data_IF_545685221245
#
_entry.id   IF_545685221245
#
_cell.length_a   1.000
_cell.length_b   1.000
_cell.length_c   1.000
_cell.angle_alpha   90.00
_cell.angle_beta   90.00
_cell.angle_gamma   90.00
#
_symmetry.space_group_name_H-M   'P 1'
#
loop_
_entity.id
_entity.type
_entity.pdbx_description
1 polymer ?
#
# COMPACT_ATOMS: atom_id res chain seq x y z
N UNK A 1 -24.35 -0.20 4.46
CA UNK A 1 -22.61 0.30 4.26
C UNK A 1 -22.53 1.76 3.99
N UNK A 2 -21.49 2.37 4.49
CA UNK A 2 -21.10 3.52 5.30
C UNK A 2 -19.64 4.10 4.43
N UNK A 3 -18.61 3.19 4.85
CA UNK A 3 -17.04 2.89 3.99
C UNK A 3 -16.61 2.43 3.55
N UNK A 4 -16.32 2.85 2.48
CA UNK A 4 -15.44 2.12 1.55
C UNK A 4 -13.49 1.94 1.30
N UNK A 5 -13.05 1.76 1.61
CA UNK A 5 -11.81 1.81 1.58
C UNK A 5 -10.96 1.42 0.43
N UNK A 6 -10.26 2.07 -0.44
CA UNK A 6 -9.52 2.42 -1.93
C UNK A 6 -8.26 2.43 -1.69
N UNK A 7 -7.67 1.56 -2.04
CA UNK A 7 -6.11 1.08 -2.13
C UNK A 7 -5.93 1.84 -3.43
N UNK A 8 -4.59 3.23 -3.29
CA UNK A 8 -4.05 3.47 -4.39
C UNK A 8 -2.54 3.05 -4.41
N UNK A 9 -2.59 2.50 -6.00
CA UNK A 9 -0.94 2.46 -6.12
C UNK A 9 -0.37 3.74 -7.96
N UNK A 10 -1.36 4.22 -7.93
CA UNK A 10 -0.78 5.02 -8.99
C UNK A 10 -0.73 4.12 -10.17
N UNK A 11 -0.55 3.10 -10.20
CA UNK A 11 -0.63 1.89 -11.53
C UNK A 11 -1.73 2.28 -12.35
N UNK A 12 -2.09 2.13 -13.66
CA UNK A 12 -3.23 2.48 -14.78
C UNK A 12 -4.45 2.23 -14.32
N UNK A 13 -4.76 1.04 -13.56
CA UNK A 13 -6.06 0.47 -13.17
C UNK A 13 -6.85 1.37 -12.00
N UNK A 14 -5.71 2.13 -11.45
CA UNK A 14 -6.13 3.42 -10.00
C UNK A 14 -7.23 3.92 -10.59
N UNK A 15 -7.51 4.95 -11.87
CA UNK A 15 -8.66 5.87 -12.14
C UNK A 15 -9.92 4.93 -12.12
N UNK A 16 -10.21 3.48 -12.24
CA UNK A 16 -10.88 2.90 -12.98
C UNK A 16 -11.55 2.15 -11.62
N UNK A 17 -10.81 2.03 -10.76
CA UNK A 17 -10.45 1.93 -9.29
C UNK A 17 -11.71 2.80 -8.33
N UNK A 18 -11.29 3.64 -8.76
CA UNK A 18 -11.60 5.32 -7.95
C UNK A 18 -12.61 5.49 -8.73
N UNK A 19 -13.48 5.04 -9.92
CA UNK A 19 -14.62 5.31 -10.47
C UNK A 19 -15.39 4.48 -10.23
N UNK A 20 -15.38 3.05 -10.21
CA UNK A 20 -16.52 1.57 -9.42
C UNK A 20 -16.42 2.52 -8.01
N UNK A 21 -15.48 3.08 -7.42
CA UNK A 21 -15.62 2.92 -5.76
C UNK A 21 -16.58 4.80 -5.44
N UNK A 22 -16.64 5.16 -6.60
CA UNK A 22 -17.25 6.75 -6.91
C UNK A 22 -19.24 6.10 -7.12
N UNK A 23 -19.22 5.14 -8.06
CA UNK A 23 -20.16 4.62 -8.53
C UNK A 23 -20.80 3.79 -7.47
N UNK A 24 -20.50 3.10 -6.21
CA UNK A 24 -20.45 2.74 -5.28
C UNK A 24 -21.07 3.51 -4.04
N UNK A 25 -20.21 4.57 -3.94
CA UNK A 25 -20.52 5.59 -2.94
C UNK A 25 -21.89 6.36 -2.64
N UNK A 26 -21.89 6.96 -4.02
CA UNK A 26 -23.57 7.12 -4.73
C UNK A 26 -24.54 6.65 -4.38
N UNK A 27 -24.16 5.43 -4.96
CA UNK A 27 -25.49 4.04 -4.84
C UNK A 27 -25.57 3.76 -3.25
N UNK A 28 -24.77 3.58 -2.45
CA UNK A 28 -25.17 3.22 -1.45
C UNK A 28 -25.06 4.44 0.01
N UNK A 29 -24.97 5.61 -0.83
CA UNK A 29 -25.04 6.80 0.40
C UNK A 29 -23.92 6.54 1.31
N UNK A 30 -22.25 6.46 0.92
CA UNK A 30 -21.11 5.76 1.54
C UNK A 30 -19.81 7.14 1.01
N UNK A 31 -19.00 7.07 2.47
CA UNK A 31 -17.74 7.37 2.20
C UNK A 31 -16.25 7.03 1.68
N UNK A 32 -16.10 7.71 0.73
CA UNK A 32 -14.61 7.15 0.69
C UNK A 32 -13.73 7.43 1.48
N UNK A 33 -12.89 6.55 1.90
CA UNK A 33 -11.24 6.36 2.30
C UNK A 33 -10.25 5.85 1.48
N UNK A 34 -9.71 6.78 0.57
CA UNK A 34 -8.44 6.48 -0.29
C UNK A 34 -7.08 6.37 0.51
N UNK A 35 -6.97 5.07 0.54
CA UNK A 35 -5.35 5.20 1.05
C UNK A 35 -3.95 4.36 0.03
N UNK A 36 -3.00 5.20 0.40
CA UNK A 36 -1.74 5.02 -0.23
C UNK A 36 -0.73 4.50 0.74
N UNK A 37 -0.43 3.61 0.85
CA UNK A 37 0.95 2.93 1.69
C UNK A 37 2.48 3.69 1.20
N UNK A 38 3.08 3.88 2.12
CA UNK A 38 4.11 4.52 1.86
C UNK A 38 5.27 2.77 2.15
N UNK A 39 5.53 2.54 1.18
CA UNK A 39 6.58 1.24 1.67
C UNK A 39 7.78 2.01 2.50
N UNK A 40 8.45 1.34 3.07
CA UNK A 40 9.53 1.17 3.60
C UNK A 40 11.09 1.15 2.86
N UNK A 41 11.44 1.73 2.28
CA UNK A 41 12.66 1.63 1.70
C UNK A 41 13.26 0.99 2.74
N UNK A 42 13.31 -0.96 2.17
CA UNK A 42 14.48 -1.23 3.04
C UNK A 42 15.90 -1.30 1.73
N UNK A 43 16.60 -0.58 2.56
CA UNK A 43 17.97 0.20 2.19
C UNK A 43 18.68 -0.91 3.11
N UNK A 44 19.01 -2.11 3.03
CA UNK A 44 19.86 -2.89 3.53
C UNK A 44 20.76 -2.17 3.76
N UNK A 45 21.07 -1.99 5.29
CA UNK A 45 22.26 -1.56 5.75
C UNK A 45 23.31 -2.82 5.06
N UNK A 46 24.57 -2.05 4.85
CA UNK A 46 25.71 -3.00 3.84
C UNK A 46 25.68 -4.14 4.59
N UNK A 47 26.00 -4.28 5.83
CA UNK A 47 25.95 -5.53 6.75
C UNK A 47 25.01 -6.53 6.71
N UNK A 48 24.04 -6.05 6.25
CA UNK A 48 22.64 -7.21 6.53
C UNK A 48 22.75 -8.88 5.63
N UNK A 49 23.42 -8.52 4.28
CA UNK A 49 24.15 -9.97 3.57
C UNK A 49 25.22 -10.77 3.93
N UNK A 50 25.38 -10.66 5.11
CA UNK A 50 26.59 -10.90 5.45
C UNK A 50 26.52 -12.39 6.69
N UNK A 51 25.00 -12.44 6.69
CA UNK A 51 24.38 -13.26 7.74
C UNK A 51 23.70 -14.80 7.15
N UNK A 52 24.30 -15.65 5.73
CA UNK A 52 23.30 -16.57 5.60
C UNK A 52 23.92 -17.12 4.61
N UNK A 53 25.35 -17.90 4.72
CA UNK A 53 25.44 -19.15 3.95
C UNK A 53 26.88 -19.41 3.87
N UNK A 54 27.16 -20.39 4.98
CA UNK A 54 28.43 -21.50 5.00
C UNK A 54 29.72 -20.70 5.46
N UNK A 55 30.12 -21.40 7.06
CA UNK A 55 31.36 -21.67 7.30
C UNK A 55 32.37 -20.61 7.15
N UNK A 56 32.17 -20.17 8.39
CA UNK A 56 33.44 -18.96 8.90
C UNK A 56 34.34 -19.55 9.88
N UNK A 57 35.37 -19.24 9.31
CA UNK A 57 36.38 -19.81 10.87
C UNK A 57 36.75 -18.92 11.72
N UNK A 58 36.51 -19.15 12.99
CA UNK A 58 37.11 -18.51 14.04
C UNK A 58 37.65 -16.92 13.81
N UNK A 59 37.51 -15.71 13.83
CA UNK A 59 38.12 -14.89 14.64
C UNK A 59 37.43 -13.92 15.31
N UNK A 60 38.86 -14.30 16.38
CA UNK A 60 38.79 -13.94 17.85
C UNK A 60 38.55 -12.69 17.77
N UNK A 61 37.59 -12.22 19.13
CA UNK A 61 37.27 -10.62 19.11
C UNK A 61 38.70 -9.69 19.38
N UNK A 62 38.61 -8.96 18.41
CA UNK A 62 39.77 -7.88 18.70
C UNK A 62 39.00 -6.63 20.18
N UNK A 63 39.29 -7.15 20.75
CA UNK A 63 38.73 -6.18 21.80
C UNK A 63 39.37 -4.83 21.75
N UNK A 64 38.19 -3.82 21.49
CA UNK A 64 38.88 -2.30 21.48
C UNK A 64 38.20 -1.53 20.46
N UNK A 65 37.73 -1.87 19.11
CA UNK A 65 36.87 -1.03 18.51
C UNK A 65 35.66 -0.70 18.69
N UNK A 66 35.34 0.34 18.38
CA UNK A 66 34.02 1.26 19.07
C UNK A 66 32.98 0.31 17.36
N UNK A 67 31.95 -0.25 18.12
CA UNK A 67 31.05 -1.02 17.20
C UNK A 67 30.35 0.05 16.87
N UNK A 68 30.54 0.71 15.67
CA UNK A 68 29.23 1.79 15.17
C UNK A 68 27.56 1.05 15.51
N UNK A 69 27.40 1.89 16.66
CA UNK A 69 25.64 1.68 17.19
C UNK A 69 25.15 2.52 15.51
N UNK A 70 24.45 1.25 14.46
CA UNK A 70 24.22 1.84 13.52
C UNK A 70 22.72 1.95 14.29
N UNK A 71 21.92 2.43 14.49
CA UNK A 71 20.04 2.89 15.07
C UNK A 71 19.74 2.98 13.53
N UNK A 72 18.96 1.21 13.35
CA UNK A 72 18.15 1.40 11.95
C UNK A 72 16.77 2.77 11.94
N UNK A 73 16.96 3.76 11.67
CA UNK A 73 16.31 4.76 11.53
C UNK A 73 15.26 4.26 10.44
N UNK A 74 14.37 3.79 10.04
CA UNK A 74 13.35 3.68 8.69
C UNK A 74 13.71 4.63 8.44
N UNK A 75 14.28 5.03 7.26
CA UNK A 75 14.06 5.55 6.30
C UNK A 75 13.00 5.77 5.28
N UNK A 76 11.86 6.72 5.63
CA UNK A 76 10.73 6.66 5.05
C UNK A 76 11.11 7.47 3.49
N UNK A 77 10.75 7.06 2.58
CA UNK A 77 11.48 7.34 1.03
C UNK A 77 10.95 8.64 0.70
N UNK A 78 12.01 9.37 0.06
CA UNK A 78 11.22 10.78 -0.34
C UNK A 78 10.21 10.89 -0.77
N UNK A 79 8.87 11.71 -0.11
CA UNK A 79 7.55 11.71 -0.64
C UNK A 79 7.53 12.46 -1.80
N UNK A 80 7.41 11.34 -2.94
CA UNK A 80 7.44 12.33 -4.44
C UNK A 80 6.03 12.56 -4.68
N UNK A 81 6.60 14.51 -5.00
CA UNK A 81 5.62 15.12 -4.50
C UNK A 81 4.44 15.33 -6.24
N UNK A 82 4.75 14.35 -7.13
CA UNK A 82 4.20 14.04 -8.18
C UNK A 82 2.76 13.26 -7.61
N UNK A 83 3.02 12.46 -6.27
CA UNK A 83 1.93 11.16 -6.14
C UNK A 83 1.24 12.22 -5.13
N UNK A 84 1.90 12.87 -4.26
CA UNK A 84 1.01 13.69 -3.59
C UNK A 84 -0.15 14.50 -4.44
N UNK A 85 0.42 15.47 -5.35
CA UNK A 85 -0.20 16.31 -6.32
C UNK A 85 -1.47 15.37 -6.73
N UNK A 86 -1.35 14.16 -6.79
CA UNK A 86 -2.31 12.75 -7.63
C UNK A 86 -3.09 13.07 -6.54
N UNK A 87 -2.68 12.81 -5.61
CA UNK A 87 -3.73 11.93 -4.59
C UNK A 87 -4.97 13.24 -4.36
N UNK A 88 -4.16 14.04 -4.19
CA UNK A 88 -4.79 15.94 -3.86
C UNK A 88 -5.73 16.17 -5.38
N UNK A 89 -5.23 15.79 -6.18
CA UNK A 89 -6.42 16.04 -7.31
C UNK A 89 -7.24 15.12 -7.07
N UNK A 90 -7.32 13.82 -7.21
CA UNK A 90 -8.74 12.59 -7.15
C UNK A 90 -9.23 13.06 -6.13
N UNK A 91 -8.64 13.36 -4.34
CA UNK A 91 -9.33 13.65 -3.47
C UNK A 91 -10.54 14.98 -3.78
N UNK A 92 -9.84 15.79 -4.59
CA UNK A 92 -10.55 16.97 -4.54
C UNK A 92 -11.61 16.63 -5.91
N UNK A 93 -11.59 15.89 -6.82
CA UNK A 93 -12.39 15.30 -7.98
C UNK A 93 -13.77 14.60 -7.06
N UNK A 94 -13.42 13.86 -6.36
CA UNK A 94 -14.37 13.11 -5.68
C UNK A 94 -15.00 13.40 -5.10
N UNK A 95 -14.87 14.88 -4.12
CA UNK A 95 -15.42 15.78 -3.30
C UNK A 95 -16.36 16.26 -4.09
N UNK A 96 -15.83 17.25 -5.53
CA UNK A 96 -16.18 18.13 -6.46
C UNK A 96 -17.94 17.02 -7.04
N UNK A 97 -17.59 16.02 -6.91
CA UNK A 97 -18.69 14.81 -7.10
C UNK A 97 -19.58 14.88 -5.96
N UNK A 98 -19.93 15.09 -5.01
CA UNK A 98 -20.59 15.59 -3.54
C UNK A 98 -20.30 14.11 -2.62
N UNK A 99 -19.47 13.47 -3.23
CA UNK A 99 -19.00 12.58 -2.11
C UNK A 99 -17.95 13.23 -0.76
N UNK A 100 -18.45 12.36 0.29
CA UNK A 100 -16.92 12.56 1.69
C UNK A 100 -15.83 11.60 1.26
N UNK A 101 -15.06 12.07 1.54
CA UNK A 101 -13.51 11.60 0.98
C UNK A 101 -12.54 12.06 2.02
N UNK A 102 -11.62 11.01 2.46
CA UNK A 102 -10.39 11.24 3.65
C UNK A 102 -9.20 10.54 2.88
N UNK A 103 -8.10 11.12 2.96
CA UNK A 103 -7.12 10.46 2.93
C UNK A 103 -6.39 9.92 3.71
N UNK A 104 -5.35 8.79 3.75
CA UNK A 104 -4.57 8.34 4.50
C UNK A 104 -3.44 7.67 3.76
N UNK A 105 -2.30 7.93 4.48
CA UNK A 105 -0.88 7.62 3.86
C UNK A 105 -0.09 7.21 4.79
N UNK A 106 -0.18 5.93 5.32
CA UNK A 106 0.73 5.71 6.20
C UNK A 106 1.79 4.48 5.62
N UNK A 107 2.57 4.32 6.49
CA UNK A 107 3.69 3.89 5.77
C UNK A 107 3.96 2.44 6.73
N UNK A 108 4.34 1.78 5.57
CA UNK A 108 4.15 0.17 6.37
C UNK A 108 4.41 -0.83 4.84
N UNK A 109 4.15 -2.20 5.86
CA UNK A 109 3.66 -3.38 4.42
C UNK A 109 2.45 -2.99 4.13
N UNK A 110 2.28 -3.11 2.04
CA UNK A 110 1.23 -2.81 2.08
C UNK A 110 -0.27 -3.16 2.20
N UNK A 111 -0.02 -4.41 2.49
CA UNK A 111 -1.11 -5.50 2.68
C UNK A 111 -1.40 -5.67 4.02
N UNK A 112 -0.29 -5.58 4.97
CA UNK A 112 -0.63 -5.42 6.56
C UNK A 112 -1.31 -3.77 6.72
N UNK A 113 -0.83 -2.82 6.10
CA UNK A 113 -1.56 -1.78 6.46
C UNK A 113 -2.76 -1.45 5.80
N UNK A 114 -3.41 -1.82 4.56
CA UNK A 114 -4.94 -1.99 4.05
C UNK A 114 -5.77 -2.73 4.91
N UNK A 115 -5.02 -3.81 5.63
CA UNK A 115 -6.01 -4.49 6.60
C UNK A 115 -6.14 -4.13 7.73
N UNK A 116 -4.98 -3.11 8.43
CA UNK A 116 -5.16 -2.89 9.93
C UNK A 116 -5.91 -1.37 9.63
N UNK A 117 -6.30 -0.69 8.67
CA UNK A 117 -6.88 1.03 8.23
C UNK A 117 -8.17 0.07 7.84
N UNK A 118 -8.63 -0.86 7.62
CA UNK A 118 -9.78 -1.13 7.12
C UNK A 118 -10.62 -1.56 8.35
N UNK A 119 -9.73 -2.51 9.23
CA UNK A 119 -10.34 -2.62 10.55
C UNK A 119 -10.57 -1.31 11.29
N UNK A 120 -9.35 -0.85 11.30
CA UNK A 120 -9.44 0.89 12.40
C UNK A 120 -10.62 1.77 11.96
N UNK A 121 -10.61 1.96 10.35
CA UNK A 121 -12.26 2.71 9.90
C UNK A 121 -13.40 1.71 10.08
N UNK A 122 -13.19 0.37 10.20
CA UNK A 122 -14.36 -0.01 10.51
C UNK A 122 -15.18 0.22 8.72
N UNK A 123 -14.14 -0.18 7.98
CA UNK A 123 -15.30 -0.34 6.80
C UNK A 123 -15.42 -1.67 6.18
N UNK A 124 -16.47 -1.34 5.41
CA UNK A 124 -17.98 -2.10 4.99
C UNK A 124 -17.26 -2.81 3.67
N UNK A 125 -16.61 -2.32 3.22
CA UNK A 125 -15.76 -2.93 1.73
C UNK A 125 -15.08 -2.14 1.38
N UNK A 126 -13.68 -2.78 0.99
CA UNK A 126 -12.70 -2.48 0.03
C UNK A 126 -12.21 -2.69 -1.19
N UNK A 127 -12.56 -1.66 -1.90
CA UNK A 127 -12.37 -1.78 -3.28
C UNK A 127 -11.27 -1.77 -4.30
N UNK A 128 -10.35 -2.84 -4.88
CA UNK A 128 -9.01 -2.80 -5.37
C UNK A 128 -8.71 -3.00 -6.93
N UNK A 129 -7.56 -2.51 -7.14
CA UNK A 129 -7.04 -3.24 -8.41
C UNK A 129 -6.57 -4.94 -8.44
N UNK A 130 -7.10 -5.75 -9.33
CA UNK A 130 -6.32 -6.98 -9.75
C UNK A 130 -4.85 -6.97 -9.40
N UNK A 131 -4.51 -5.84 -9.69
CA UNK A 131 -2.93 -5.83 -10.02
C UNK A 131 -2.61 -4.45 -10.00
N UNK A 132 -1.17 -4.24 -9.63
CA UNK A 132 -0.68 -2.90 -9.42
C UNK A 132 0.52 -2.41 -10.34
N UNK A 133 1.60 -2.15 -9.40
CA UNK A 133 2.72 -1.42 -10.23
C UNK A 133 3.33 -2.59 -10.66
N UNK A 134 4.25 -3.24 -11.96
CA UNK A 134 5.26 -4.32 -12.46
C UNK A 134 4.30 -4.91 -12.48
N UNK A 135 3.27 -5.40 -12.28
CA UNK A 135 2.67 -6.68 -12.28
C UNK A 135 2.61 -7.48 -14.08
N UNK A 136 3.27 -8.29 -14.09
CA UNK A 136 3.34 -9.12 -15.55
C UNK A 136 2.18 -9.87 -15.76
N UNK A 137 1.48 -9.28 -17.26
CA UNK A 137 0.70 -9.58 -17.11
C UNK A 137 -0.34 -10.46 -17.46
N UNK A 138 0.54 -11.82 -16.85
CA UNK A 138 0.11 -13.54 -16.77
C UNK A 138 -0.30 -13.46 -15.63
N UNK A 139 0.20 -12.93 -14.60
CA UNK A 139 -0.48 -13.19 -13.16
C UNK A 139 -2.01 -12.79 -12.90
N UNK A 140 -2.92 -13.23 -13.18
CA UNK A 140 -4.53 -13.32 -12.58
C UNK A 140 -4.41 -11.84 -11.11
N UNK A 141 -4.09 -12.16 -10.49
CA UNK A 141 -3.76 -11.37 -8.85
C UNK A 141 -2.77 -11.24 -8.58
N UNK A 142 -2.31 -9.35 -8.07
CA UNK A 142 -1.12 -9.37 -7.36
C UNK A 142 -0.92 -9.54 -6.23
N UNK A 143 0.34 -9.63 -6.00
CA UNK A 143 0.87 -10.26 -4.40
C UNK A 143 0.31 -9.21 -3.32
N UNK A 144 0.10 -7.92 -3.60
CA UNK A 144 -0.59 -7.19 -2.66
C UNK A 144 -2.17 -7.69 -1.85
N UNK A 145 -2.63 -7.72 -3.43
CA UNK A 145 -4.11 -8.03 -3.72
C UNK A 145 -4.43 -9.68 -2.86
N UNK A 146 -3.49 -10.38 -3.24
CA UNK A 146 -3.49 -12.17 -2.60
C UNK A 146 -3.28 -11.94 -0.98
N UNK A 147 -2.43 -11.02 -0.61
CA UNK A 147 -2.28 -10.78 0.90
C UNK A 147 -3.87 -10.46 1.45
N UNK A 148 -4.26 -9.35 0.81
CA UNK A 148 -5.75 -9.03 0.65
C UNK A 148 -6.64 -9.76 1.00
N UNK A 149 -7.18 -10.58 0.18
CA UNK A 149 -7.79 -11.04 -0.08
C UNK A 149 -7.75 -12.61 0.78
N UNK A 150 -6.82 -12.89 1.19
CA UNK A 150 -6.33 -14.02 2.39
C UNK A 150 -6.96 -13.99 3.86
N UNK A 151 -6.48 -12.63 4.28
CA UNK A 151 -6.02 -11.86 5.57
C UNK A 151 -7.92 -10.85 5.55
N UNK A 152 -8.72 -10.87 4.57
CA UNK A 152 -9.11 -9.42 4.77
C UNK A 152 -10.65 -10.35 5.79
N UNK A 153 -11.13 -9.73 6.86
CA UNK A 153 -12.43 -10.45 7.18
C UNK A 153 -13.69 -9.27 6.51
N UNK A 154 -12.94 -8.42 5.73
CA UNK A 154 -13.99 -7.44 4.63
C UNK A 154 -14.27 -8.06 3.43
N UNK A 155 -14.99 -7.61 3.14
CA UNK A 155 -15.46 -7.71 2.23
C UNK A 155 -14.68 -7.23 0.61
N UNK A 156 -14.12 -7.66 -0.45
CA UNK A 156 -13.38 -7.32 -1.31
C UNK A 156 -13.62 -7.59 -2.69
N UNK A 157 -14.38 -6.14 -3.25
CA UNK A 157 -14.46 -5.66 -4.77
C UNK A 157 -12.88 -5.61 -5.66
N UNK A 158 -13.00 -6.83 -6.57
CA UNK A 158 -11.59 -6.62 -7.11
C UNK A 158 -11.73 -5.97 -8.60
N UNK A 159 -11.48 -4.70 -9.05
CA UNK A 159 -11.54 -4.23 -10.56
C UNK A 159 -10.01 -4.38 -11.23
N UNK A 160 -10.90 -5.53 -12.45
CA UNK A 160 -9.85 -5.58 -13.30
C UNK A 160 -9.17 -4.87 -14.42
N UNK A 161 -7.70 -4.30 -14.72
CA UNK A 161 -7.24 -3.60 -15.71
C UNK A 161 -7.71 -3.87 -17.09
N UNK A 162 -7.63 -3.20 -18.03
CA UNK A 162 -7.84 -3.14 -19.41
C UNK A 162 -7.22 -4.35 -19.71
N UNK A 163 -7.90 -5.33 -20.04
CA UNK A 163 -6.81 -6.39 -21.18
C UNK A 163 -7.04 -5.81 -22.59
N UNK A 164 -5.67 -5.47 -22.82
CA UNK A 164 -5.71 -5.55 -24.73
C UNK A 164 -5.86 -6.22 -25.47
#
# INVERSE_FOLDING_TARGET
MKRILVPIDFSDVTPRVIGVAQQLAKALDSEIHLIHVREFSATAAPGALGYGLGGMPELAPMSGMPVPVFDPMPQTMPVDESQKSKLAQWQKEIAQGGLKVTLHEPAGMVAEEILFQADSLNADLIVMGTHGHGAMYNLLVGGVTKGVLKHSARPVLLVPGRRR
#
